data_IF_312753323734
#
_entry.id   IF_312753323734
#
_cell.length_a   1.000
_cell.length_b   1.000
_cell.length_c   1.000
_cell.angle_alpha   90.00
_cell.angle_beta   90.00
_cell.angle_gamma   90.00
#
_symmetry.space_group_name_H-M   'P 1'
#
loop_
_entity.id
_entity.type
_entity.pdbx_description
1 polymer ?
#
# COMPACT_ATOMS: atom_id res chain seq x y z
N UNK A 1 -11.69 29.36 -5.25
CA UNK A 1 -13.30 28.90 -4.76
C UNK A 1 -13.32 27.95 -3.85
N UNK A 2 -13.51 26.74 -4.81
CA UNK A 2 -13.86 25.48 -4.73
C UNK A 2 -12.36 24.83 -3.44
N UNK A 3 -11.52 24.89 -3.56
CA UNK A 3 -10.39 24.18 -2.69
C UNK A 3 -10.30 25.07 -1.77
N UNK A 4 -11.05 26.25 -1.08
CA UNK A 4 -10.83 26.88 0.15
C UNK A 4 -12.18 26.26 0.92
N UNK A 5 -12.96 25.60 0.19
CA UNK A 5 -14.11 25.27 0.96
C UNK A 5 -14.10 23.55 0.69
N UNK A 6 -13.62 22.93 0.27
CA UNK A 6 -12.96 21.43 -0.18
C UNK A 6 -12.04 20.69 0.63
N UNK A 7 -11.18 21.46 0.38
CA UNK A 7 -9.73 20.90 0.53
C UNK A 7 -9.00 20.66 -1.27
N UNK A 8 -7.82 21.24 -0.87
CA UNK A 8 -7.20 20.67 -2.49
C UNK A 8 -7.63 18.68 -2.78
N UNK A 9 -7.05 18.44 -1.81
CA UNK A 9 -7.52 16.81 -1.71
C UNK A 9 -8.91 16.27 -1.97
N UNK A 10 -9.40 16.77 -2.02
CA UNK A 10 -10.95 16.08 -1.88
C UNK A 10 -11.21 16.35 -3.47
N UNK A 11 -10.87 17.39 -3.94
CA UNK A 11 -11.10 18.06 -5.48
C UNK A 11 -10.27 17.07 -6.05
N UNK A 12 -8.63 17.26 -6.26
CA UNK A 12 -8.15 16.34 -6.85
C UNK A 12 -9.12 14.67 -6.48
N UNK A 13 -9.31 14.18 -5.54
CA UNK A 13 -9.58 13.08 -5.67
C UNK A 13 -11.11 12.70 -6.36
N UNK A 14 -12.55 13.41 -6.26
CA UNK A 14 -12.95 14.09 -7.88
C UNK A 14 -12.65 13.89 -8.99
N UNK A 15 -11.33 14.85 -9.33
CA UNK A 15 -10.77 14.29 -10.55
C UNK A 15 -10.12 12.70 -11.10
N UNK A 16 -9.42 12.37 -10.19
CA UNK A 16 -9.35 10.70 -10.19
C UNK A 16 -10.16 9.66 -10.01
N UNK A 17 -11.17 10.07 -9.65
CA UNK A 17 -12.65 9.16 -9.24
C UNK A 17 -12.89 9.10 -10.70
N UNK A 18 -13.59 10.16 -11.27
CA UNK A 18 -14.01 10.54 -12.92
C UNK A 18 -13.31 9.75 -13.94
N UNK A 19 -11.70 10.10 -13.85
CA UNK A 19 -10.94 9.55 -14.65
C UNK A 19 -10.25 8.10 -14.57
N UNK A 20 -10.36 7.94 -13.63
CA UNK A 20 -10.27 6.21 -13.07
C UNK A 20 -11.29 4.99 -13.40
N UNK A 21 -12.57 5.79 -13.80
CA UNK A 21 -13.84 5.13 -14.10
C UNK A 21 -13.49 3.81 -14.88
N UNK A 22 -13.39 2.52 -14.57
CA UNK A 22 -13.25 1.21 -15.08
C UNK A 22 -14.16 1.49 -16.27
N UNK A 23 -13.34 0.81 -17.52
CA UNK A 23 -14.41 0.36 -18.44
C UNK A 23 -14.69 -0.86 -18.74
N UNK A 24 -16.11 -1.19 -19.33
CA UNK A 24 -16.65 -2.74 -18.90
C UNK A 24 -15.85 -3.95 -19.26
N UNK A 25 -14.70 -3.36 -19.88
CA UNK A 25 -13.79 -4.31 -20.67
C UNK A 25 -12.75 -5.06 -19.30
N UNK A 26 -12.31 -3.39 -18.90
CA UNK A 26 -11.85 -3.87 -17.10
C UNK A 26 -11.84 -4.31 -16.03
N UNK A 27 -13.47 -3.85 -16.00
CA UNK A 27 -14.04 -4.84 -14.92
C UNK A 27 -14.85 -5.80 -15.40
N UNK A 28 -14.08 -6.36 -16.22
CA UNK A 28 -14.90 -7.96 -16.70
C UNK A 28 -12.95 -8.83 -15.87
N UNK A 29 -12.09 -7.77 -16.07
CA UNK A 29 -10.78 -8.67 -16.04
C UNK A 29 -10.89 -8.66 -14.43
N UNK A 30 -10.85 -7.13 -14.05
CA UNK A 30 -10.63 -6.71 -12.33
C UNK A 30 -11.29 -8.03 -11.66
N UNK A 31 -12.89 -7.79 -11.72
CA UNK A 31 -14.23 -8.50 -10.91
C UNK A 31 -13.60 -10.18 -10.74
N UNK A 32 -13.37 -10.71 -11.39
CA UNK A 32 -12.76 -12.12 -11.00
C UNK A 32 -11.11 -12.14 -9.96
N UNK A 33 -10.73 -11.40 -10.36
CA UNK A 33 -9.20 -11.43 -9.75
C UNK A 33 -9.05 -10.68 -8.24
N UNK A 34 -10.10 -9.73 -8.08
CA UNK A 34 -10.71 -9.35 -6.75
C UNK A 34 -10.64 -10.15 -5.61
N UNK A 35 -10.00 -10.76 -5.07
CA UNK A 35 -9.80 -11.44 -4.11
C UNK A 35 -10.70 -11.36 -2.92
N UNK A 36 -12.14 -11.69 -3.14
CA UNK A 36 -13.14 -11.77 -2.08
C UNK A 36 -12.89 -11.74 -0.72
N UNK A 37 -11.60 -12.94 -0.58
CA UNK A 37 -11.05 -12.77 0.61
C UNK A 37 -10.54 -11.69 1.34
N UNK A 38 -10.24 -10.48 0.89
CA UNK A 38 -9.72 -9.55 1.69
C UNK A 38 -10.97 -8.75 1.38
N UNK A 39 -11.81 -9.01 1.18
CA UNK A 39 -13.07 -7.50 0.87
C UNK A 39 -13.98 -8.14 2.16
N UNK A 40 -14.10 -9.45 2.78
CA UNK A 40 -15.29 -9.88 3.52
C UNK A 40 -14.68 -9.48 5.13
N UNK A 41 -13.41 -9.48 5.18
CA UNK A 41 -12.85 -8.61 6.88
C UNK A 41 -11.93 -7.45 6.55
N UNK A 42 -11.85 -6.85 8.10
CA UNK A 42 -11.35 -5.54 7.70
C UNK A 42 -9.61 -5.75 7.51
N UNK A 43 -9.11 -4.71 7.08
CA UNK A 43 -7.61 -4.96 6.65
C UNK A 43 -6.75 -4.04 6.96
N UNK A 44 -5.84 -4.20 6.77
CA UNK A 44 -4.84 -3.10 6.14
C UNK A 44 -4.06 -2.95 5.39
N UNK A 45 -4.14 -1.65 4.53
CA UNK A 45 -3.53 -2.02 3.60
C UNK A 45 -2.18 -1.50 3.39
N UNK A 46 -1.16 -1.95 3.09
CA UNK A 46 0.31 -1.89 3.18
C UNK A 46 0.88 -1.63 1.84
N UNK A 47 1.12 -0.25 1.35
CA UNK A 47 2.37 -0.24 -0.12
C UNK A 47 3.42 0.27 0.24
N UNK A 48 4.33 -0.66 0.19
CA UNK A 48 5.89 -0.61 0.58
C UNK A 48 6.60 -0.71 -1.02
N UNK A 49 7.66 0.55 -1.40
CA UNK A 49 8.15 0.94 -2.66
C UNK A 49 9.74 1.03 -2.37
N UNK A 50 10.27 0.20 -2.48
CA UNK A 50 11.70 0.33 -2.55
C UNK A 50 12.99 0.11 -3.45
N UNK A 51 12.26 0.13 -4.53
CA UNK A 51 13.42 -0.45 -5.64
C UNK A 51 14.06 0.75 -6.20
N UNK A 52 13.35 2.06 -6.27
CA UNK A 52 14.18 3.08 -7.48
C UNK A 52 13.45 4.53 -6.69
N UNK A 53 13.30 4.48 -5.31
CA UNK A 53 12.77 6.17 -4.85
C UNK A 53 13.86 6.16 -3.45
N UNK A 54 14.84 5.78 -3.55
CA UNK A 54 15.48 6.13 -2.36
C UNK A 54 16.39 7.85 -2.69
N UNK A 55 16.70 7.64 -3.91
CA UNK A 55 17.40 8.90 -3.99
C UNK A 55 16.35 10.14 -4.24
N UNK A 56 15.02 10.05 -4.54
CA UNK A 56 14.13 10.52 -5.06
C UNK A 56 13.62 11.31 -3.83
N UNK A 57 13.12 10.00 -2.56
CA UNK A 57 13.00 9.88 -1.42
C UNK A 57 13.57 11.72 -0.38
N UNK A 58 14.77 11.56 -0.60
CA UNK A 58 15.83 12.48 0.55
C UNK A 58 15.36 13.93 -0.33
N UNK A 59 15.40 13.69 -2.35
CA UNK A 59 15.56 14.94 -2.68
C UNK A 59 13.94 15.39 -2.33
N UNK A 60 12.85 14.97 -2.36
CA UNK A 60 11.70 15.46 -2.54
C UNK A 60 10.75 15.28 -0.90
N UNK A 61 11.33 14.43 -0.11
CA UNK A 61 11.08 14.66 1.39
C UNK A 61 12.45 15.15 2.39
N UNK A 62 13.20 15.12 2.14
CA UNK A 62 14.47 15.41 3.06
C UNK A 62 14.84 14.51 3.95
N UNK A 63 14.38 13.06 3.83
CA UNK A 63 14.10 12.28 4.47
C UNK A 63 15.14 10.89 3.77
N UNK A 64 15.97 10.06 4.94
CA UNK A 64 16.50 8.83 4.41
C UNK A 64 15.57 7.87 4.04
N UNK A 65 15.12 7.38 2.80
CA UNK A 65 14.04 6.40 2.85
C UNK A 65 14.39 5.57 3.28
N UNK A 66 15.72 4.59 3.63
CA UNK A 66 16.19 3.55 4.32
C UNK A 66 15.77 3.53 5.58
N UNK A 67 15.63 4.36 5.82
CA UNK A 67 15.44 4.59 7.48
C UNK A 67 13.81 4.44 7.65
N UNK A 68 13.49 5.32 6.74
CA UNK A 68 11.79 5.69 6.91
C UNK A 68 11.01 4.37 6.46
N UNK A 69 11.56 3.59 5.51
CA UNK A 69 10.56 2.37 4.38
C UNK A 69 10.93 0.76 5.21
N UNK A 70 11.52 0.67 6.59
CA UNK A 70 11.58 -0.86 6.80
C UNK A 70 10.45 -1.46 7.37
N UNK A 71 10.53 -2.66 7.05
CA UNK A 71 9.30 -3.62 7.45
C UNK A 71 8.64 -3.03 8.77
N UNK A 72 9.74 -3.24 10.00
CA UNK A 72 9.31 -3.03 11.25
C UNK A 72 8.61 -1.74 11.53
N UNK A 73 8.97 -0.66 10.50
CA UNK A 73 8.27 0.64 11.01
C UNK A 73 6.85 0.36 10.56
N UNK A 74 5.96 -0.20 9.57
CA UNK A 74 5.65 -0.35 8.75
C UNK A 74 4.89 -1.12 9.92
N UNK A 75 5.11 -1.98 10.38
CA UNK A 75 4.51 -3.12 10.96
C UNK A 75 4.22 -2.47 12.62
N UNK A 76 5.00 -1.91 13.02
CA UNK A 76 4.54 -0.85 14.33
C UNK A 76 3.41 -0.08 14.29
N UNK A 77 3.31 1.00 13.58
CA UNK A 77 2.44 1.40 12.97
C UNK A 77 0.81 0.71 13.12
N UNK A 78 0.74 -0.49 11.80
CA UNK A 78 0.05 -1.49 12.45
C UNK A 78 -0.28 -1.57 13.77
N UNK A 79 0.61 -2.13 14.39
CA UNK A 79 0.17 -2.24 15.81
C UNK A 79 -0.39 -1.37 16.58
N UNK A 80 -0.10 -0.32 16.16
CA UNK A 80 -0.56 1.32 16.93
C UNK A 80 -2.14 1.12 16.08
N UNK A 81 -2.79 0.94 14.80
CA UNK A 81 -3.94 1.07 14.72
C UNK A 81 -4.65 -0.54 15.39
N UNK A 82 -3.85 -1.65 15.52
CA UNK A 82 -4.55 -2.54 15.77
C UNK A 82 -5.02 -2.01 17.45
N UNK A 83 -4.14 -1.83 17.96
CA UNK A 83 -4.48 -1.57 19.39
C UNK A 83 -6.31 -0.98 19.59
N UNK A 84 -6.60 -0.03 18.53
CA UNK A 84 -7.34 1.09 18.48
C UNK A 84 -8.55 0.23 17.78
N UNK A 85 -8.74 -0.89 17.22
CA UNK A 85 -9.03 -1.49 16.27
C UNK A 85 -9.10 -3.36 16.36
N UNK A 86 -8.62 -3.98 17.41
CA UNK A 86 -8.76 -5.38 17.62
C UNK A 86 -9.03 -6.27 16.89
N UNK A 87 -9.98 -6.10 15.95
CA UNK A 87 -10.49 -6.67 14.60
C UNK A 87 -9.59 -6.92 13.41
N UNK A 88 -8.47 -5.75 13.76
CA UNK A 88 -7.75 -5.64 12.32
C UNK A 88 -6.97 -6.85 12.17
N UNK A 89 -6.64 -7.74 12.08
CA UNK A 89 -5.55 -9.01 12.11
C UNK A 89 -4.71 -9.45 10.56
N UNK A 90 -5.44 -9.10 9.94
CA UNK A 90 -5.05 -9.05 8.11
C UNK A 90 -4.12 -7.81 8.10
N UNK A 91 -3.33 -7.91 7.65
CA UNK A 91 -2.51 -6.94 6.14
C UNK A 91 -2.26 -7.51 5.52
N UNK A 92 -2.88 -6.77 3.81
CA UNK A 92 -2.81 -6.58 2.60
C UNK A 92 -1.46 -5.87 2.24
N UNK A 93 -0.61 -6.53 1.35
CA UNK A 93 0.91 -5.87 0.95
C UNK A 93 0.65 -5.78 -0.54
N UNK A 94 1.39 -4.55 -1.04
CA UNK A 94 1.68 -4.33 -2.01
C UNK A 94 3.27 -3.67 -1.95
N UNK A 95 4.16 -4.72 -3.11
CA UNK A 95 5.22 -4.03 -2.78
C UNK A 95 5.85 -4.40 -4.07
N UNK A 96 6.70 -3.68 -4.77
CA UNK A 96 7.53 -4.52 -5.88
C UNK A 96 9.12 -5.27 -5.63
N UNK A 97 9.55 -4.95 -4.28
CA UNK A 97 10.60 -5.55 -3.57
C UNK A 97 10.43 -7.03 -2.80
N UNK A 98 11.42 -8.08 -3.47
CA UNK A 98 11.20 -9.30 -3.15
C UNK A 98 12.11 -9.91 -1.60
N UNK A 99 12.46 -8.56 -1.25
CA UNK A 99 12.99 -8.56 0.31
C UNK A 99 11.93 -8.15 1.21
N UNK A 100 11.22 -7.19 0.75
CA UNK A 100 10.47 -7.11 1.65
C UNK A 100 9.21 -8.15 1.70
N UNK A 101 8.93 -9.04 0.70
CA UNK A 101 8.16 -10.48 1.15
C UNK A 101 8.56 -11.63 1.64
N UNK A 102 10.04 -11.65 1.65
CA UNK A 102 10.75 -12.08 2.47
C UNK A 102 10.96 -12.05 3.89
N UNK A 103 10.88 -10.59 4.11
CA UNK A 103 10.90 -10.23 5.85
C UNK A 103 9.34 -10.45 6.29
N UNK A 104 8.77 -10.16 5.35
CA UNK A 104 7.24 -10.29 6.30
C UNK A 104 6.63 -11.68 6.28
N UNK A 105 7.37 -12.09 5.45
CA UNK A 105 6.83 -14.27 5.67
C UNK A 105 7.90 -14.21 7.33
N UNK A 106 9.08 -14.38 6.99
CA UNK A 106 9.52 -14.27 7.84
C UNK A 106 9.17 -13.96 9.35
N UNK A 107 8.10 -12.78 9.47
CA UNK A 107 7.73 -12.15 10.45
C UNK A 107 6.39 -13.08 11.00
N UNK A 108 6.12 -13.74 9.70
CA UNK A 108 4.63 -14.56 9.89
C UNK A 108 4.85 -15.73 10.25
N UNK A 109 6.34 -16.13 10.03
CA UNK A 109 6.35 -17.71 10.24
C UNK A 109 7.34 -17.52 12.01
N UNK A 110 7.96 -16.59 12.30
CA UNK A 110 8.53 -16.44 13.80
C UNK A 110 7.53 -16.65 14.82
N UNK A 111 6.00 -15.78 14.39
CA UNK A 111 5.25 -15.73 15.56
C UNK A 111 4.24 -17.02 15.72
N UNK A 112 4.40 -17.67 15.04
CA UNK A 112 3.31 -19.31 14.49
C UNK A 112 4.19 -20.09 16.04
N UNK A 113 4.98 -19.48 16.68
CA UNK A 113 5.25 -19.92 18.13
C UNK A 113 4.74 -20.61 19.34
N UNK A 114 4.27 -19.08 19.86
CA UNK A 114 3.58 -18.58 20.96
C UNK A 114 2.54 -17.87 21.43
N UNK A 115 1.91 -16.81 20.24
CA UNK A 115 0.97 -15.84 20.51
C UNK A 115 -0.14 -15.93 19.50
N UNK A 116 -1.74 -15.81 20.36
CA UNK A 116 -2.74 -15.42 19.06
C UNK A 116 -2.64 -14.41 18.77
N UNK A 117 -1.74 -13.27 18.99
CA UNK A 117 -1.61 -12.51 18.39
C UNK A 117 -0.86 -11.77 16.95
N UNK A 118 -0.48 -12.96 15.94
CA UNK A 118 -0.08 -12.61 15.09
C UNK A 118 -0.50 -12.29 13.58
N UNK A 119 0.04 -11.45 13.23
CA UNK A 119 -0.32 -10.73 11.77
C UNK A 119 -0.72 -12.07 10.44
N UNK A 120 -1.92 -11.86 10.23
CA UNK A 120 -2.19 -12.54 8.77
C UNK A 120 -1.28 -11.66 7.59
N UNK A 121 -0.66 -11.83 6.66
CA UNK A 121 -0.53 -11.06 5.81
C UNK A 121 -1.19 -11.93 4.28
N UNK A 122 -1.70 -11.04 3.44
CA UNK A 122 -2.04 -11.10 2.36
C UNK A 122 -1.02 -10.43 1.46
N UNK A 123 -0.11 -11.11 0.67
CA UNK A 123 1.10 -10.63 -0.19
C UNK A 123 0.93 -10.90 -1.63
N UNK A 124 0.60 -10.06 -2.49
CA UNK A 124 0.81 -10.59 -4.26
C UNK A 124 2.02 -11.22 -4.91
N UNK A 125 2.06 -12.46 -4.90
CA UNK A 125 3.31 -13.18 -5.36
C UNK A 125 3.75 -12.52 -6.64
N UNK A 126 4.86 -12.24 -7.24
CA UNK A 126 5.39 -12.47 -8.42
C UNK A 126 4.71 -11.08 -9.42
N UNK A 127 4.88 -9.72 -8.97
CA UNK A 127 4.68 -8.20 -9.20
C UNK A 127 5.76 -8.20 -10.28
N UNK A 128 6.05 -8.49 -11.23
CA UNK A 128 7.15 -8.04 -11.87
C UNK A 128 6.48 -6.76 -11.98
N UNK A 129 7.53 -5.23 -11.96
CA UNK A 129 7.26 -4.02 -12.83
C UNK A 129 7.04 -4.06 -13.87
N UNK A 130 5.50 -3.15 -14.01
CA UNK A 130 5.53 -2.90 -15.39
C UNK A 130 6.58 -1.48 -16.05
N UNK A 131 7.68 -1.27 -16.60
CA UNK A 131 8.09 -0.49 -17.15
C UNK A 131 7.82 0.46 -18.15
N UNK A 132 6.42 0.25 -18.31
CA UNK A 132 5.60 0.42 -19.82
C UNK A 132 5.27 1.78 -19.48
N UNK A 133 5.44 2.56 -18.62
CA UNK A 133 4.57 4.17 -18.43
C UNK A 133 5.62 4.90 -18.63
N UNK A 134 5.44 5.80 -19.61
CA UNK A 134 6.36 7.31 -19.70
C UNK A 134 5.94 8.03 -18.44
N UNK A 135 6.14 8.57 -17.31
CA UNK A 135 5.97 9.08 -16.29
C UNK A 135 5.49 10.42 -16.75
N UNK A 136 3.77 10.28 -16.09
CA UNK A 136 3.09 11.40 -16.23
C UNK A 136 3.06 12.06 -14.72
N UNK A 137 4.50 12.74 -14.50
CA UNK A 137 3.79 13.16 -13.30
C UNK A 137 3.17 14.62 -13.24
N UNK A 138 2.03 14.92 -12.85
CA UNK A 138 1.41 16.28 -13.08
C UNK A 138 2.48 16.88 -11.91
N UNK A 139 2.99 17.97 -13.37
CA UNK A 139 3.98 18.74 -12.29
C UNK A 139 4.22 20.00 -11.41
N UNK A 140 2.67 20.43 -10.83
CA UNK A 140 2.46 21.50 -10.63
C UNK A 140 1.95 21.14 -9.04
N UNK A 141 2.14 20.45 -8.07
CA UNK A 141 2.08 19.48 -7.28
C UNK A 141 2.12 20.24 -5.84
N UNK A 142 3.41 21.33 -6.46
CA UNK A 142 3.91 22.55 -4.82
C UNK A 142 2.55 23.18 -4.80
#
# INVERSE_FOLDING_TARGET
EWERRFGRYWIRAQMVHYLYRPSPQLWRYVKPRLRLDITEKPYIAMHIRLTDNVVHFDRDFGRNATVTRSVDRFLHLAEQFRQERPELNTIYVATDNNEVVTQLQEHSNNNNNNDSTSWSFVIQPNVTRSTSQKFMWFADGR
#
